data_IF_510946676556
#
_entry.id   IF_510946676556
#
_cell.length_a   1.000
_cell.length_b   1.000
_cell.length_c   1.000
_cell.angle_alpha   90.00
_cell.angle_beta   90.00
_cell.angle_gamma   90.00
#
_symmetry.space_group_name_H-M   'P 1'
#
loop_
_entity.id
_entity.type
_entity.pdbx_description
1 polymer ?
#
# COMPACT_ATOMS: atom_id res chain seq x y z
N UNK A 1 -5.22 -7.91 9.55
CA UNK A 1 -5.08 -7.19 7.96
C UNK A 1 -3.61 -7.52 7.93
N UNK A 2 -3.47 -7.34 6.43
CA UNK A 2 -2.31 -8.16 6.05
C UNK A 2 -1.06 -7.26 6.38
N UNK A 3 0.19 -7.25 5.44
CA UNK A 3 1.16 -6.60 5.33
C UNK A 3 1.09 -4.91 5.10
N UNK A 4 1.40 -3.85 6.08
CA UNK A 4 1.27 -2.51 6.08
C UNK A 4 2.80 -1.85 6.03
N UNK A 5 3.47 -1.75 4.52
CA UNK A 5 4.40 -0.35 4.43
C UNK A 5 4.10 0.68 4.63
N UNK A 6 4.65 1.29 5.59
CA UNK A 6 4.56 2.91 5.94
C UNK A 6 5.45 3.45 6.60
N UNK A 7 5.64 4.82 6.41
CA UNK A 7 6.75 5.86 6.99
C UNK A 7 6.57 6.08 8.57
N UNK A 8 6.80 5.36 9.09
CA UNK A 8 6.19 5.81 10.41
C UNK A 8 7.39 5.90 11.56
N UNK A 9 7.48 6.43 12.86
CA UNK A 9 8.13 6.14 13.42
C UNK A 9 7.90 5.04 14.85
N UNK A 10 8.32 4.24 15.22
CA UNK A 10 8.13 3.20 16.03
C UNK A 10 7.75 3.55 17.38
N UNK A 11 7.67 4.61 17.57
CA UNK A 11 7.08 5.47 18.60
C UNK A 11 5.55 6.11 18.79
N UNK A 12 5.07 6.07 17.41
CA UNK A 12 3.40 6.62 16.91
C UNK A 12 2.98 5.46 16.73
N UNK A 13 3.37 3.86 16.43
CA UNK A 13 2.59 3.12 16.02
C UNK A 13 2.05 2.33 16.89
N UNK A 14 0.66 2.04 17.31
CA UNK A 14 0.21 0.89 18.12
C UNK A 14 -0.26 -0.37 17.15
N UNK A 15 0.50 -0.99 18.25
CA UNK A 15 0.57 -2.74 17.88
C UNK A 15 0.68 -3.40 18.89
N UNK A 16 -0.02 -4.86 19.21
CA UNK A 16 0.19 -5.72 20.93
C UNK A 16 1.36 -6.32 20.64
N UNK A 17 2.41 -5.56 19.53
CA UNK A 17 3.99 -6.02 20.27
C UNK A 17 4.71 -5.21 19.18
N UNK A 18 5.68 -4.29 19.54
CA UNK A 18 6.40 -4.17 18.85
C UNK A 18 8.10 -5.14 18.85
N UNK A 19 9.03 -4.58 17.70
CA UNK A 19 10.09 -5.13 17.30
C UNK A 19 11.07 -4.20 17.58
N UNK A 20 11.78 -5.36 18.61
CA UNK A 20 13.18 -4.27 18.83
C UNK A 20 14.63 -4.74 17.57
N UNK A 21 15.26 -4.06 16.98
CA UNK A 21 16.40 -5.12 16.59
C UNK A 21 17.40 -4.12 17.07
N UNK A 22 17.80 -5.56 17.89
CA UNK A 22 18.92 -4.86 18.87
C UNK A 22 20.22 -5.82 18.09
N UNK A 23 21.29 -5.79 19.19
CA UNK A 23 22.49 -6.73 19.09
C UNK A 23 22.56 -8.06 20.10
N UNK A 24 23.31 -9.18 19.69
CA UNK A 24 23.18 -10.09 20.40
C UNK A 24 23.36 -10.40 22.23
N UNK A 25 23.91 -8.79 23.16
CA UNK A 25 23.67 -8.47 24.25
C UNK A 25 22.72 -7.86 24.47
N UNK A 26 21.90 -7.52 23.84
CA UNK A 26 20.23 -7.15 23.82
C UNK A 26 20.67 -5.45 24.47
N UNK A 27 22.22 -5.09 24.27
CA UNK A 27 22.56 -3.69 25.17
C UNK A 27 22.12 -2.28 25.13
N UNK A 28 21.07 -2.33 24.33
CA UNK A 28 20.29 -1.06 23.64
C UNK A 28 21.38 0.27 22.98
N UNK A 29 22.51 -0.16 22.42
CA UNK A 29 23.22 0.54 21.89
C UNK A 29 23.24 1.53 20.81
N UNK A 30 22.11 1.42 19.98
CA UNK A 30 21.81 2.51 19.27
C UNK A 30 20.52 2.25 18.22
N UNK A 31 20.42 2.99 17.76
CA UNK A 31 19.31 3.99 16.49
C UNK A 31 17.99 3.26 17.16
N UNK A 32 17.08 2.70 16.66
CA UNK A 32 15.73 2.02 17.29
C UNK A 32 15.85 1.98 18.69
N UNK A 33 17.04 0.67 18.61
CA UNK A 33 17.02 -0.13 19.73
C UNK A 33 17.01 1.07 21.39
N UNK A 34 17.90 1.92 21.32
CA UNK A 34 18.05 3.18 22.59
C UNK A 34 16.57 3.66 22.27
N UNK A 35 15.93 3.62 21.49
CA UNK A 35 14.59 4.37 21.92
C UNK A 35 14.26 3.86 22.68
N UNK A 36 13.93 2.82 22.30
CA UNK A 36 12.87 1.36 22.70
C UNK A 36 13.15 1.34 24.12
N UNK A 37 14.50 1.32 24.57
CA UNK A 37 15.05 1.02 25.86
C UNK A 37 15.00 2.07 26.90
N UNK A 38 15.07 3.34 25.98
CA UNK A 38 14.63 4.78 27.09
C UNK A 38 13.32 4.84 27.38
N UNK A 39 12.34 4.43 25.99
CA UNK A 39 11.15 4.78 26.89
C UNK A 39 10.71 3.60 27.73
N UNK A 40 10.85 2.12 27.11
CA UNK A 40 10.43 1.54 28.45
C UNK A 40 10.99 1.42 29.54
N UNK A 41 11.94 2.31 29.71
CA UNK A 41 12.70 2.49 30.96
C UNK A 41 13.75 1.08 32.08
N UNK A 42 14.27 1.27 33.15
CA UNK A 42 15.03 0.49 33.60
C UNK A 42 14.87 -1.41 33.97
N UNK A 43 12.93 -1.57 34.17
CA UNK A 43 12.63 -2.49 34.21
C UNK A 43 12.98 -3.56 33.24
N UNK A 44 13.03 -3.08 32.02
CA UNK A 44 13.23 -3.59 31.05
C UNK A 44 14.68 -3.81 31.14
N UNK A 45 15.90 -3.28 31.35
CA UNK A 45 17.38 -3.93 31.46
C UNK A 45 17.22 -4.89 32.08
N UNK A 46 16.48 -4.86 33.60
CA UNK A 46 16.96 -6.16 34.43
C UNK A 46 16.27 -7.13 33.91
N UNK A 47 14.97 -7.47 32.95
CA UNK A 47 14.63 -8.27 32.26
C UNK A 47 15.64 -9.21 31.32
N UNK A 48 16.16 -8.10 30.72
CA UNK A 48 17.36 -8.42 29.29
C UNK A 48 18.53 -8.98 30.11
N UNK A 49 18.84 -8.55 31.26
CA UNK A 49 20.16 -9.24 32.15
C UNK A 49 20.03 -10.68 32.59
N UNK A 50 18.62 -10.94 32.14
CA UNK A 50 18.49 -12.54 32.83
C UNK A 50 18.34 -12.89 31.89
N UNK A 51 17.99 -12.77 30.40
CA UNK A 51 18.54 -13.18 29.17
C UNK A 51 19.55 -13.28 28.48
N UNK A 52 20.27 -12.40 28.64
CA UNK A 52 21.92 -12.43 28.70
C UNK A 52 22.19 -12.31 27.22
N UNK A 53 21.82 -13.16 26.47
CA UNK A 53 22.54 -13.24 25.42
C UNK A 53 21.61 -13.95 24.29
N UNK A 54 21.50 -13.65 22.67
CA UNK A 54 20.82 -14.10 21.79
C UNK A 54 21.66 -14.42 20.32
N UNK A 55 21.91 -15.54 19.61
CA UNK A 55 22.60 -15.63 18.71
C UNK A 55 21.70 -14.68 16.99
N UNK A 56 22.24 -14.19 16.20
CA UNK A 56 22.12 -13.79 14.75
C UNK A 56 20.84 -14.66 14.69
N UNK A 57 19.91 -13.79 13.93
CA UNK A 57 18.58 -14.40 14.04
C UNK A 57 17.61 -15.27 14.80
N UNK A 58 17.97 -14.89 16.26
CA UNK A 58 16.84 -15.21 17.48
C UNK A 58 16.06 -14.25 17.79
N UNK A 59 15.27 -14.38 18.51
CA UNK A 59 13.93 -13.61 19.24
C UNK A 59 13.57 -13.56 20.31
N UNK A 60 13.38 -12.75 21.31
CA UNK A 60 13.21 -13.08 22.54
C UNK A 60 11.92 -12.04 22.64
N UNK A 61 10.78 -12.49 23.71
CA UNK A 61 9.75 -11.52 23.83
C UNK A 61 10.29 -11.10 25.49
N UNK A 62 9.90 -9.66 25.68
CA UNK A 62 9.80 -9.11 27.01
C UNK A 62 8.22 -8.44 27.70
N UNK A 63 8.27 -7.81 28.52
CA UNK A 63 6.76 -6.49 28.64
C UNK A 63 7.42 -5.21 28.37
N UNK A 64 6.67 -5.09 28.01
CA UNK A 64 6.82 -3.17 26.91
C UNK A 64 7.07 -2.40 28.43
N UNK A 65 6.84 -2.63 29.19
CA UNK A 65 6.69 -1.47 30.76
C UNK A 65 6.42 -0.29 30.37
N UNK A 66 7.46 0.53 30.42
CA UNK A 66 6.91 2.17 30.02
C UNK A 66 6.48 2.17 28.68
N UNK A 67 6.65 1.83 27.69
CA UNK A 67 5.85 2.11 26.41
C UNK A 67 4.41 1.93 27.05
N UNK A 68 3.89 2.70 26.05
CA UNK A 68 2.13 2.77 26.26
C UNK A 68 1.46 2.44 24.63
N UNK A 69 2.04 2.26 23.85
CA UNK A 69 1.71 2.15 22.08
C UNK A 69 1.81 0.41 21.89
N UNK A 70 2.10 -0.52 23.11
CA UNK A 70 2.10 -1.83 22.84
C UNK A 70 2.33 -2.81 24.41
N UNK A 71 1.85 -3.84 24.37
CA UNK A 71 1.97 -5.04 25.40
C UNK A 71 3.47 -5.20 25.28
N UNK A 72 3.95 -5.88 24.60
CA UNK A 72 5.35 -6.55 24.54
C UNK A 72 6.10 -5.59 23.55
N UNK A 73 7.73 -6.42 23.95
CA UNK A 73 8.52 -5.72 22.89
C UNK A 73 8.78 -7.26 22.67
N UNK A 74 9.70 -7.41 21.04
CA UNK A 74 10.06 -8.52 20.56
C UNK A 74 11.33 -8.29 20.34
N UNK A 75 12.76 -8.68 21.35
CA UNK A 75 14.16 -8.23 21.12
C UNK A 75 14.77 -9.06 19.66
N UNK A 76 14.88 -8.88 18.80
CA UNK A 76 16.49 -9.98 17.59
C UNK A 76 17.16 -9.36 17.33
N UNK A 77 18.31 -10.69 17.30
CA UNK A 77 19.69 -9.63 16.65
C UNK A 77 19.74 -9.70 15.31
N UNK A 78 20.04 -8.58 14.45
CA UNK A 78 20.22 -8.62 13.22
C UNK A 78 21.17 -8.77 12.67
N UNK A 79 21.67 -9.61 11.47
CA UNK A 79 23.21 -9.81 10.96
C UNK A 79 23.93 -8.65 11.14
N UNK A 80 25.08 -8.44 10.84
CA UNK A 80 25.94 -7.25 10.53
C UNK A 80 25.88 -7.78 9.02
N UNK A 81 25.89 -6.59 8.40
CA UNK A 81 26.23 -7.01 6.44
C UNK A 81 27.68 -7.26 6.48
N UNK A 82 28.65 -8.18 5.43
CA UNK A 82 29.58 -7.65 5.18
C UNK A 82 29.93 -7.73 3.32
N UNK A 83 29.17 -9.15 2.92
CA UNK A 83 29.35 -8.93 1.60
C UNK A 83 28.52 -9.80 0.96
N UNK A 84 27.10 -10.61 1.92
CA UNK A 84 26.26 -11.42 1.23
C UNK A 84 26.59 -12.74 1.57
N UNK A 85 27.75 -13.40 2.13
CA UNK A 85 28.05 -14.43 1.37
C UNK A 85 28.36 -15.75 2.72
N UNK A 86 27.81 -14.78 4.10
CA UNK A 86 28.15 -15.02 5.83
C UNK A 86 27.01 -15.87 5.82
N UNK A 87 25.32 -16.31 5.06
CA UNK A 87 24.30 -16.50 5.60
C UNK A 87 23.41 -15.24 6.23
N UNK A 88 23.82 -13.84 5.88
CA UNK A 88 23.15 -12.58 6.25
C UNK A 88 21.89 -12.84 6.04
N UNK A 89 21.78 -12.79 4.81
CA UNK A 89 20.11 -13.04 4.29
C UNK A 89 19.09 -14.20 5.11
N UNK A 90 19.59 -15.22 5.60
CA UNK A 90 19.30 -16.67 6.07
C UNK A 90 18.90 -15.65 7.68
N UNK A 91 19.95 -15.57 8.13
CA UNK A 91 19.92 -14.44 9.28
C UNK A 91 18.66 -13.42 9.58
N UNK A 92 18.83 -12.34 8.98
CA UNK A 92 17.44 -11.64 8.33
C UNK A 92 16.18 -12.26 8.39
N UNK A 93 16.13 -13.37 7.79
CA UNK A 93 15.14 -13.63 7.38
C UNK A 93 14.20 -14.84 8.60
N UNK A 94 15.17 -15.25 9.43
CA UNK A 94 15.09 -15.78 10.57
C UNK A 94 14.69 -15.05 11.48
N UNK A 95 14.95 -13.18 11.88
CA UNK A 95 14.23 -12.39 12.47
C UNK A 95 12.92 -12.18 12.70
N UNK A 96 12.92 -11.89 11.10
CA UNK A 96 11.04 -11.70 11.05
C UNK A 96 10.53 -12.90 11.33
N UNK A 97 10.91 -14.15 11.10
CA UNK A 97 10.42 -15.01 11.23
C UNK A 97 9.90 -15.65 12.43
N UNK A 98 11.41 -15.69 13.28
CA UNK A 98 11.22 -15.76 14.50
C UNK A 98 10.30 -14.84 15.42
N UNK A 99 10.40 -13.51 15.32
CA UNK A 99 9.64 -12.66 15.73
C UNK A 99 8.19 -13.20 15.42
N UNK A 100 7.87 -13.31 14.42
CA UNK A 100 6.10 -13.57 13.93
C UNK A 100 6.03 -14.73 14.54
N UNK A 101 6.61 -15.38 14.94
CA UNK A 101 6.04 -17.02 15.62
C UNK A 101 6.33 -16.88 17.51
N UNK A 102 6.87 -16.04 17.90
CA UNK A 102 6.40 -15.49 19.03
C UNK A 102 5.45 -15.07 19.24
N UNK A 103 4.93 -13.72 18.10
CA UNK A 103 3.77 -12.95 18.06
C UNK A 103 2.75 -14.22 18.29
N UNK A 104 2.44 -14.94 16.90
CA UNK A 104 1.38 -16.04 17.08
C UNK A 104 1.27 -16.97 18.78
N UNK A 105 2.67 -17.33 18.23
CA UNK A 105 2.70 -18.45 20.49
C UNK A 105 2.04 -17.35 21.31
N UNK A 106 2.34 -15.89 21.58
CA UNK A 106 1.68 -15.35 22.08
C UNK A 106 -0.29 -14.96 21.89
N UNK A 107 -0.53 -15.44 20.74
CA UNK A 107 -2.13 -15.12 19.84
C UNK A 107 -1.96 -13.80 20.25
N UNK A 108 -1.16 -12.85 19.77
CA UNK A 108 -1.29 -11.51 19.55
C UNK A 108 -1.92 -11.45 17.93
N UNK A 109 -2.80 -10.27 17.95
CA UNK A 109 -3.15 -10.08 16.62
C UNK A 109 -2.81 -8.72 15.91
N UNK A 110 -1.43 -8.18 16.26
CA UNK A 110 -0.65 -7.07 15.60
C UNK A 110 0.63 -7.48 16.19
N UNK A 111 1.43 -7.07 15.11
CA UNK A 111 2.89 -6.58 15.28
C UNK A 111 3.61 -5.72 14.42
N UNK A 112 4.51 -4.60 14.88
CA UNK A 112 5.03 -3.73 13.90
C UNK A 112 7.02 -3.72 14.13
N UNK A 113 7.07 -3.66 12.89
CA UNK A 113 8.32 -4.57 12.80
C UNK A 113 8.83 -2.48 12.21
N UNK A 114 10.47 -2.39 12.76
CA UNK A 114 11.12 -1.25 12.05
C UNK A 114 11.93 -2.08 10.90
N UNK A 115 12.53 -1.73 10.20
CA UNK A 115 13.41 -2.45 9.13
C UNK A 115 14.61 -3.07 9.64
N UNK A 116 14.71 -4.37 9.81
CA UNK A 116 15.98 -5.24 10.81
C UNK A 116 17.02 -5.09 10.37
N UNK A 117 18.50 -4.40 10.53
CA UNK A 117 19.93 -4.39 10.26
C UNK A 117 20.07 -3.85 9.54
N UNK A 118 19.08 -2.54 8.85
CA UNK A 118 19.11 -1.09 7.97
C UNK A 118 19.65 -0.25 8.31
N UNK A 119 20.45 0.15 9.55
CA UNK A 119 20.72 1.21 10.42
C UNK A 119 22.54 0.96 10.81
N UNK A 120 22.73 0.76 11.94
CA UNK A 120 24.38 0.18 12.22
C UNK A 120 25.06 -1.14 11.96
N UNK A 121 24.04 -1.66 11.44
CA UNK A 121 24.48 -2.99 10.94
C UNK A 121 24.62 -3.06 9.27
N UNK A 122 24.39 -2.01 8.53
CA UNK A 122 24.88 -1.75 7.29
C UNK A 122 24.17 -2.59 6.19
N UNK A 123 22.96 -3.10 6.54
CA UNK A 123 22.77 -4.24 5.40
C UNK A 123 22.14 -3.11 4.67
N UNK A 124 21.99 -3.64 3.32
CA UNK A 124 21.56 -3.39 1.86
C UNK A 124 20.25 -2.64 2.16
N UNK A 125 19.53 -1.82 2.49
CA UNK A 125 17.80 -1.65 2.78
C UNK A 125 16.94 -2.12 2.00
N UNK A 126 17.17 -2.09 0.09
CA UNK A 126 16.45 -2.79 -0.36
C UNK A 126 16.64 -4.63 -0.09
N UNK A 127 17.24 -4.73 -0.38
CA UNK A 127 17.64 -6.62 0.04
C UNK A 127 16.63 -6.33 1.66
N UNK A 128 17.13 -5.69 2.60
CA UNK A 128 16.36 -6.10 3.97
C UNK A 128 14.84 -5.72 3.58
N UNK A 129 14.48 -4.99 3.20
CA UNK A 129 12.96 -4.94 3.09
C UNK A 129 12.28 -5.54 2.19
N UNK A 130 12.97 -6.46 1.15
CA UNK A 130 12.90 -7.60 0.16
C UNK A 130 12.17 -8.84 0.62
N UNK A 131 13.35 -9.29 1.51
CA UNK A 131 13.55 -10.15 2.88
C UNK A 131 12.83 -10.08 3.75
N UNK A 132 12.21 -8.89 4.44
CA UNK A 132 10.68 -8.70 5.27
C UNK A 132 9.85 -8.72 4.41
N UNK A 133 9.72 -8.08 3.20
CA UNK A 133 8.09 -8.04 3.10
C UNK A 133 7.83 -10.12 2.65
N UNK A 134 8.81 -10.40 1.86
CA UNK A 134 8.79 -12.05 1.58
C UNK A 134 8.50 -12.92 2.63
N UNK A 135 9.11 -12.39 3.65
CA UNK A 135 8.98 -13.47 5.02
C UNK A 135 7.45 -13.58 5.17
N UNK A 136 7.36 -11.90 5.43
CA UNK A 136 6.20 -11.43 6.59
C UNK A 136 4.86 -12.11 5.36
N UNK A 137 5.35 -12.15 4.26
CA UNK A 137 4.05 -12.42 3.20
C UNK A 137 3.95 -13.91 3.33
N UNK A 138 5.34 -14.71 3.27
CA UNK A 138 5.07 -15.98 3.21
C UNK A 138 4.32 -16.56 4.69
N UNK A 139 4.90 -16.10 5.98
CA UNK A 139 3.75 -16.22 7.42
C UNK A 139 2.37 -15.87 7.02
N UNK A 140 1.81 -15.02 6.48
CA UNK A 140 0.51 -14.51 6.66
C UNK A 140 -0.22 -15.46 5.33
N UNK A 141 0.14 -16.51 4.45
CA UNK A 141 -0.17 -17.04 3.61
C UNK A 141 -1.01 -18.02 4.65
N UNK A 142 -0.73 -18.39 5.83
CA UNK A 142 -0.86 -19.51 6.39
C UNK A 142 -1.54 -18.82 7.61
N UNK A 143 -1.11 -17.80 8.12
CA UNK A 143 -2.19 -17.00 9.49
C UNK A 143 -2.79 -15.25 9.44
N UNK A 144 -2.89 -15.10 10.11
CA UNK A 144 -4.00 -14.00 10.50
C UNK A 144 -3.71 -13.32 11.34
N UNK A 145 -2.42 -12.58 11.05
CA UNK A 145 -2.29 -11.19 11.85
C UNK A 145 -2.17 -9.52 11.14
N UNK A 146 -2.25 -8.93 12.02
CA UNK A 146 -1.65 -7.27 11.21
C UNK A 146 -0.56 -6.86 11.65
N UNK A 147 0.28 -6.86 10.23
CA UNK A 147 1.45 -6.37 10.52
C UNK A 147 1.82 -5.50 9.77
N UNK A 148 2.98 -4.61 10.34
CA UNK A 148 2.95 -2.84 9.89
C UNK A 148 4.70 -3.39 9.67
N UNK A 149 5.17 -2.75 8.74
CA UNK A 149 6.95 -2.64 8.30
C UNK A 149 6.77 -1.14 8.44
N UNK A 150 7.82 -0.72 9.20
CA UNK A 150 8.09 0.71 9.45
C UNK A 150 9.24 1.07 8.34
N UNK A 151 9.51 1.91 7.55
CA UNK A 151 10.66 2.44 6.89
C UNK A 151 10.60 3.96 7.24
N UNK A 152 11.92 3.94 7.72
CA UNK A 152 12.43 5.52 8.22
C UNK A 152 12.55 6.53 7.19
N UNK A 153 13.30 6.11 6.13
CA UNK A 153 13.61 7.25 4.83
C UNK A 153 13.31 6.48 3.63
N UNK A 154 13.97 8.02 2.87
CA UNK A 154 13.28 7.59 1.11
C UNK A 154 14.41 6.72 0.96
N UNK A 155 15.00 7.21 1.29
CA UNK A 155 16.67 5.95 0.52
C UNK A 155 16.64 4.51 0.98
N UNK A 156 15.87 4.16 1.73
CA UNK A 156 15.61 2.87 2.57
C UNK A 156 15.10 1.96 1.18
N UNK A 157 15.04 2.78 -0.35
CA UNK A 157 14.50 2.26 -1.44
C UNK A 157 15.11 2.13 -2.47
N UNK A 158 16.93 1.94 -2.33
CA UNK A 158 17.20 2.19 -3.55
C UNK A 158 17.48 0.63 -4.23
N UNK A 159 16.60 0.42 -4.27
CA UNK A 159 16.20 -0.65 -5.24
C UNK A 159 16.47 -0.61 -6.51
N UNK A 160 17.51 -1.18 -7.31
CA UNK A 160 18.39 -1.64 -8.31
C UNK A 160 17.69 -2.37 -9.02
N UNK A 161 16.40 -2.60 -8.81
CA UNK A 161 15.73 -3.92 -9.69
C UNK A 161 15.30 -2.97 -10.77
N UNK A 162 15.76 -3.83 -11.97
CA UNK A 162 15.30 -3.79 -13.31
C UNK A 162 13.62 -2.98 -13.44
N UNK A 163 12.51 -3.71 -12.49
CA UNK A 163 11.43 -3.27 -13.11
C UNK A 163 11.10 -1.95 -12.54
N UNK A 164 11.42 -1.44 -11.37
CA UNK A 164 12.14 0.17 -11.03
C UNK A 164 12.25 0.79 -12.10
N UNK A 165 13.79 0.60 -12.79
CA UNK A 165 14.12 1.11 -13.96
C UNK A 165 13.17 1.36 -15.45
N UNK A 166 12.34 0.14 -15.24
CA UNK A 166 11.89 0.07 -16.61
C UNK A 166 10.38 0.71 -16.35
N UNK A 167 9.91 0.65 -14.88
CA UNK A 167 8.74 1.33 -14.71
C UNK A 167 8.84 3.32 -14.47
N UNK A 168 10.14 3.59 -14.12
CA UNK A 168 10.41 5.10 -14.20
C UNK A 168 10.69 5.24 -15.31
N UNK A 169 11.29 4.78 -16.46
CA UNK A 169 11.14 4.96 -18.06
C UNK A 169 9.96 4.79 -18.46
N UNK A 170 9.05 4.27 -18.50
CA UNK A 170 7.63 3.75 -18.72
C UNK A 170 7.11 5.36 -18.07
N UNK A 171 7.21 5.75 -16.81
CA UNK A 171 6.35 6.68 -16.46
C UNK A 171 6.92 8.14 -17.17
N UNK A 172 8.04 8.28 -17.26
CA UNK A 172 9.35 9.82 -17.82
C UNK A 172 8.62 9.62 -18.99
N UNK A 173 8.46 8.34 -20.34
CA UNK A 173 7.65 8.54 -21.29
C UNK A 173 6.25 9.00 -21.29
N UNK A 174 5.63 8.70 -20.53
CA UNK A 174 4.49 9.11 -20.30
C UNK A 174 3.84 10.09 -20.29
N UNK A 175 4.40 10.78 -19.24
CA UNK A 175 4.48 11.77 -18.60
C UNK A 175 5.25 13.45 -19.03
N UNK A 176 6.71 12.82 -20.05
CA UNK A 176 6.68 13.94 -21.31
C UNK A 176 5.38 14.22 -22.21
N UNK A 177 4.98 13.09 -22.74
CA UNK A 177 3.91 13.14 -23.46
C UNK A 177 2.67 14.03 -23.18
N UNK A 178 1.92 13.96 -21.67
CA UNK A 178 1.63 14.91 -21.09
C UNK A 178 1.74 16.43 -21.01
N UNK A 179 3.11 16.35 -20.73
CA UNK A 179 3.36 17.90 -20.84
C UNK A 179 3.60 19.01 -22.01
N UNK A 180 4.05 17.98 -23.12
CA UNK A 180 4.03 18.27 -24.35
C UNK A 180 2.66 18.50 -25.02
N UNK A 181 1.45 17.79 -24.48
CA UNK A 181 0.20 18.25 -25.12
C UNK A 181 -0.49 19.09 -24.02
N UNK A 182 0.06 19.47 -23.31
CA UNK A 182 -0.24 20.98 -22.47
C UNK A 182 0.36 22.52 -23.38
N UNK A 183 1.60 21.81 -23.56
CA UNK A 183 2.47 22.76 -24.11
C UNK A 183 1.80 23.27 -25.53
N UNK A 184 1.29 22.72 -26.15
CA UNK A 184 0.74 22.81 -27.36
C UNK A 184 -0.57 23.42 -27.36
N UNK A 185 -1.27 23.41 -26.10
CA UNK A 185 -2.43 24.04 -25.79
C UNK A 185 -2.67 25.56 -25.68
N UNK A 186 -0.85 25.81 -24.98
CA UNK A 186 -0.56 27.15 -24.61
C UNK A 186 0.10 28.31 -25.51
N UNK A 187 -0.07 27.32 -27.25
CA UNK A 187 0.09 28.78 -28.00
C UNK A 187 -0.76 29.20 -28.67
N UNK A 188 -2.12 29.69 -28.15
CA UNK A 188 -3.06 30.09 -28.58
C UNK A 188 -2.71 32.03 -28.46
N UNK A 189 -2.09 32.32 -29.10
CA UNK A 189 -1.61 34.48 -28.74
C UNK A 189 -3.25 34.57 -28.47
N UNK A 190 -3.09 36.00 -27.12
CA UNK A 190 -4.60 36.13 -26.92
C UNK A 190 -4.81 36.84 -27.93
N UNK A 191 -5.76 36.91 -28.02
CA UNK A 191 -6.36 37.86 -29.01
C UNK A 191 -6.99 39.10 -28.04
N UNK A 192 -6.56 40.40 -29.01
CA UNK A 192 -6.55 41.60 -28.30
C UNK A 192 -8.12 42.43 -28.23
N UNK A 193 -8.58 41.83 -27.19
CA UNK A 193 -10.02 42.71 -26.96
C UNK A 193 -10.21 44.02 -27.29
N UNK A 194 -10.20 44.71 -28.43
CA UNK A 194 -10.68 46.14 -28.76
C UNK A 194 -11.81 45.94 -27.55
N UNK A 195 -11.52 47.03 -26.86
CA UNK A 195 -12.28 48.10 -25.75
C UNK A 195 -13.17 48.99 -26.77
N UNK A 196 -14.23 48.40 -26.84
CA UNK A 196 -15.17 49.34 -27.35
C UNK A 196 -16.15 50.30 -26.34
N UNK A 197 -16.08 51.75 -26.55
CA UNK A 197 -16.69 52.67 -25.60
C UNK A 197 -18.11 52.41 -25.29
N UNK A 198 -18.29 52.22 -23.69
CA UNK A 198 -19.84 53.08 -23.84
C UNK A 198 -20.64 54.17 -24.55
N UNK A 199 -21.58 53.64 -25.02
CA UNK A 199 -23.22 55.02 -24.89
C UNK A 199 -24.05 54.35 -24.76
N UNK A 200 -24.28 55.29 -23.39
CA UNK A 200 -25.54 55.07 -22.87
C UNK A 200 -26.86 55.18 -23.35
N UNK A 201 -27.94 55.05 -24.16
CA UNK A 201 -29.19 55.32 -24.04
C UNK A 201 -30.23 53.84 -23.89
N UNK A 202 -31.06 54.40 -23.59
CA UNK A 202 -31.94 54.28 -22.54
C UNK A 202 -33.28 53.30 -23.39
N UNK A 203 -34.48 52.32 -22.23
CA UNK A 203 -34.77 51.86 -22.57
C UNK A 203 -36.26 52.29 -23.54
N UNK A 204 -37.31 51.29 -24.08
CA UNK A 204 -38.30 51.34 -23.65
C UNK A 204 -38.39 49.36 -23.40
N UNK A 205 -39.46 49.74 -22.82
CA UNK A 205 -40.21 48.13 -22.05
C UNK A 205 -41.41 47.72 -23.02
N UNK A 206 -41.24 45.84 -23.46
CA UNK A 206 -42.22 45.94 -24.02
C UNK A 206 -41.77 44.40 -24.42
N UNK A 207 -42.63 43.96 -23.81
CA UNK A 207 -43.14 41.88 -24.21
C UNK A 207 -42.36 40.86 -24.04
N UNK A 208 -42.85 39.99 -22.90
CA UNK A 208 -42.92 38.80 -22.86
C UNK A 208 -43.71 38.44 -24.20
N UNK A 209 -43.33 37.11 -25.08
CA UNK A 209 -43.73 36.34 -25.81
C UNK A 209 -43.25 35.52 -26.20
N UNK A 210 -43.39 33.90 -25.71
CA UNK A 210 -43.71 32.60 -26.66
C UNK A 210 -42.55 32.01 -26.44
N UNK A 211 -42.22 31.27 -25.59
CA UNK A 211 -41.75 30.25 -25.21
C UNK A 211 -43.07 28.91 -25.71
N UNK A 212 -42.70 28.75 -27.80
CA UNK A 212 -42.77 27.88 -28.06
C UNK A 212 -42.58 26.59 -27.28
N UNK A 213 -43.52 25.64 -26.15
CA UNK A 213 -43.24 24.69 -26.05
C UNK A 213 -43.65 23.68 -27.00
N UNK A 214 -42.03 23.15 -27.57
CA UNK A 214 -42.27 21.64 -28.03
C UNK A 214 -42.60 20.90 -27.73
N UNK A 215 -43.58 20.26 -27.44
CA UNK A 215 -44.08 18.62 -27.06
C UNK A 215 -43.90 17.91 -28.29
N UNK A 216 -42.52 17.56 -27.25
CA UNK A 216 -41.99 16.30 -27.98
C UNK A 216 -42.78 15.14 -27.43
N UNK A 217 -43.91 14.71 -28.28
CA UNK A 217 -44.66 13.53 -28.47
C UNK A 217 -44.38 12.56 -28.75
N UNK A 218 -42.29 12.09 -28.74
CA UNK A 218 -42.01 11.29 -29.05
C UNK A 218 -42.45 10.03 -27.52
N UNK A 219 -43.04 8.86 -27.46
CA UNK A 219 -42.72 8.06 -27.09
C UNK A 219 -41.29 8.04 -26.44
N UNK A 220 -40.85 8.34 -25.46
CA UNK A 220 -39.76 7.35 -24.41
C UNK A 220 -40.13 6.80 -24.58
N UNK A 221 -40.00 5.52 -25.13
CA UNK A 221 -40.34 4.52 -24.32
C UNK A 221 -39.25 4.42 -23.42
N UNK A 222 -39.64 4.13 -21.73
CA UNK A 222 -38.95 4.01 -20.60
C UNK A 222 -38.25 2.95 -20.60
N UNK A 223 -37.03 2.65 -21.95
CA UNK A 223 -35.89 1.91 -21.66
C UNK A 223 -35.57 1.91 -20.02
N UNK A 224 -36.18 0.59 -19.16
CA UNK A 224 -36.14 -0.01 -18.12
C UNK A 224 -34.88 -0.04 -17.68
N UNK A 225 -34.03 0.80 -17.45
CA UNK A 225 -32.36 1.22 -16.94
C UNK A 225 -32.42 0.11 -16.09
N UNK A 226 -32.48 -0.96 -16.22
CA UNK A 226 -31.65 -2.23 -15.82
C UNK A 226 -30.10 -2.00 -15.29
N UNK A 227 -30.03 -1.77 -13.61
CA UNK A 227 -28.48 -1.42 -13.34
C UNK A 227 -28.07 -2.47 -13.48
N UNK A 228 -26.73 -2.21 -14.25
CA UNK A 228 -25.53 -3.74 -14.74
C UNK A 228 -25.11 -4.41 -12.93
N UNK A 229 -24.84 -5.06 -13.28
CA UNK A 229 -24.17 -6.08 -12.10
C UNK A 229 -23.67 -5.36 -10.94
N UNK A 230 -23.95 -4.99 -9.69
CA UNK A 230 -22.90 -4.49 -8.56
C UNK A 230 -21.38 -5.01 -8.78
N UNK A 231 -20.42 -3.75 -7.88
CA UNK A 231 -18.82 -4.22 -7.83
C UNK A 231 -19.05 -6.00 -7.12
N UNK A 232 -19.85 -5.91 -6.20
CA UNK A 232 -19.99 -7.19 -5.36
C UNK A 232 -19.92 -8.20 -6.07
N UNK A 233 -21.13 -8.10 -7.01
CA UNK A 233 -21.60 -9.11 -7.74
C UNK A 233 -20.49 -9.89 -8.93
N UNK A 234 -19.95 -8.77 -9.55
CA UNK A 234 -18.78 -8.98 -10.72
C UNK A 234 -17.54 -9.53 -10.17
N UNK A 235 -17.25 -9.15 -8.57
CA UNK A 235 -16.38 -9.44 -7.65
C UNK A 235 -16.62 -10.85 -7.84
N UNK A 236 -17.86 -11.58 -7.45
CA UNK A 236 -18.01 -12.84 -6.73
C UNK A 236 -17.90 -13.81 -7.92
N UNK A 237 -18.65 -13.40 -8.99
CA UNK A 237 -18.99 -14.00 -10.52
C UNK A 237 -17.40 -14.33 -11.25
N UNK A 238 -16.71 -13.23 -10.99
CA UNK A 238 -14.81 -13.20 -11.33
C UNK A 238 -13.81 -14.16 -10.52
N UNK A 239 -14.72 -14.19 -9.49
CA UNK A 239 -13.66 -15.38 -8.60
C UNK A 239 -14.04 -16.71 -8.98
N UNK A 240 -15.99 -17.08 -9.12
CA UNK A 240 -16.46 -18.09 -9.51
C UNK A 240 -15.65 -18.74 -10.94
N UNK A 241 -15.65 -17.76 -12.15
CA UNK A 241 -15.08 -18.38 -13.33
C UNK A 241 -13.87 -18.59 -13.17
N UNK A 242 -12.51 -18.70 -12.37
CA UNK A 242 -11.21 -18.72 -12.21
C UNK A 242 -11.17 -19.75 -11.24
N UNK A 243 -12.20 -20.29 -10.45
CA UNK A 243 -12.66 -21.16 -9.34
C UNK A 243 -11.10 -20.81 -8.00
N UNK A 244 -11.01 -19.48 -7.91
CA UNK A 244 -10.37 -19.40 -7.08
C UNK A 244 -11.42 -19.26 -5.27
N UNK A 245 -10.41 -19.86 -4.78
CA UNK A 245 -10.95 -19.81 -3.00
C UNK A 245 -10.96 -18.10 -2.43
N UNK A 246 -12.09 -17.97 -1.47
CA UNK A 246 -11.55 -16.59 -1.18
C UNK A 246 -10.66 -16.44 -0.14
N UNK A 247 -9.88 -17.41 0.83
CA UNK A 247 -7.96 -17.07 1.06
C UNK A 247 -7.46 -16.93 -0.09
N UNK A 248 -7.40 -17.24 -0.93
CA UNK A 248 -6.72 -17.40 -2.32
C UNK A 248 -6.73 -15.82 -2.88
N UNK A 249 -7.72 -15.32 -2.82
CA UNK A 249 -7.82 -14.01 -3.23
C UNK A 249 -7.61 -12.75 -2.33
N UNK A 250 -8.45 -12.54 -1.18
CA UNK A 250 -8.16 -11.57 0.34
C UNK A 250 -6.66 -11.35 0.23
N UNK A 251 -6.06 -12.60 0.46
CA UNK A 251 -4.79 -12.63 0.75
C UNK A 251 -3.92 -12.22 -0.35
N UNK A 252 -3.80 -12.68 -1.78
CA UNK A 252 -2.56 -11.83 -2.46
C UNK A 252 -3.56 -10.61 -2.98
N UNK A 253 -4.35 -10.08 -2.90
CA UNK A 253 -4.92 -8.44 -2.61
C UNK A 253 -4.25 -7.91 -1.85
N UNK A 254 -3.66 -8.63 -0.42
CA UNK A 254 -3.38 -7.71 1.04
C UNK A 254 -4.84 -7.36 1.18
N UNK A 255 -5.83 -7.73 1.38
CA UNK A 255 -6.43 -7.61 2.14
C UNK A 255 -7.26 -7.96 3.35
N UNK A 256 -7.92 -7.87 4.42
CA UNK A 256 -8.20 -8.46 5.25
C UNK A 256 -9.55 -9.57 5.32
N UNK A 257 -9.84 -10.21 6.10
CA UNK A 257 -10.75 -10.99 5.59
C UNK A 257 -12.44 -10.52 5.64
N UNK A 258 -11.72 -9.75 6.98
CA UNK A 258 -13.47 -9.03 7.49
C UNK A 258 -14.20 -7.96 6.78
N UNK A 259 -12.69 -6.83 5.99
CA UNK A 259 -13.11 -6.17 4.65
C UNK A 259 -13.56 -6.94 3.65
N UNK A 260 -13.08 -8.12 3.11
CA UNK A 260 -13.17 -9.07 1.92
C UNK A 260 -14.83 -9.60 2.61
N UNK A 261 -15.34 -10.07 3.81
CA UNK A 261 -16.46 -10.54 3.68
C UNK A 261 -17.51 -9.42 3.92
N UNK A 262 -16.95 -8.19 4.11
CA UNK A 262 -17.90 -7.44 3.83
C UNK A 262 -18.34 -7.02 2.24
N UNK A 263 -17.46 -7.08 1.80
CA UNK A 263 -17.61 -6.33 0.60
C UNK A 263 -18.60 -7.48 -0.45
N UNK A 264 -18.19 -8.80 -0.27
CA UNK A 264 -19.11 -10.04 -0.56
C UNK A 264 -20.37 -10.07 -0.10
N UNK A 265 -20.61 -9.70 1.11
CA UNK A 265 -22.00 -9.70 1.67
C UNK A 265 -22.63 -8.56 1.86
N UNK A 266 -22.31 -7.17 1.62
CA UNK A 266 -23.25 -5.93 0.99
C UNK A 266 -23.28 -5.22 -0.58
N UNK A 267 -24.28 -5.90 -0.75
CA UNK A 267 -24.79 -6.06 -1.87
C UNK A 267 -24.33 -4.48 -3.11
N UNK A 268 -24.54 -3.54 -2.81
CA UNK A 268 -23.91 -2.51 -3.06
C UNK A 268 -22.96 -1.48 -2.58
N UNK A 269 -21.87 -2.48 -1.98
CA UNK A 269 -20.76 -2.07 -1.86
C UNK A 269 -19.91 -1.33 -2.35
N UNK A 270 -19.34 -0.14 -2.05
CA UNK A 270 -18.58 1.18 -3.19
C UNK A 270 -17.29 1.11 -2.36
N UNK A 271 -16.20 -0.02 -2.85
CA UNK A 271 -14.51 -0.30 -2.40
C UNK A 271 -14.22 1.62 -2.53
N UNK A 272 -12.84 1.74 -1.78
CA UNK A 272 -11.99 2.57 -2.34
C UNK A 272 -11.26 2.23 -3.79
N UNK A 273 -10.92 3.14 -4.48
CA UNK A 273 -9.84 2.87 -5.96
C UNK A 273 -8.59 1.77 -5.51
N UNK A 274 -8.20 2.27 -4.67
CA UNK A 274 -7.14 1.28 -4.37
C UNK A 274 -7.30 -0.43 -3.67
N UNK A 275 -8.76 -0.53 -2.89
CA UNK A 275 -9.30 -1.62 -2.27
C UNK A 275 -9.47 -2.44 -4.03
N UNK A 276 -10.12 -1.74 -4.87
CA UNK A 276 -10.81 -2.66 -6.04
C UNK A 276 -9.33 -3.05 -7.28
N UNK A 277 -8.50 -2.27 -7.17
CA UNK A 277 -7.45 -2.38 -8.19
C UNK A 277 -6.61 -3.55 -6.96
N UNK A 278 -6.73 -3.50 -6.01
CA UNK A 278 -5.44 -4.77 -5.00
C UNK A 278 -6.73 -6.07 -5.39
N UNK A 279 -7.84 -6.24 -5.25
CA UNK A 279 -8.60 -6.95 -5.82
C UNK A 279 -8.41 -8.27 -7.33
N UNK A 280 -8.09 -6.70 -8.02
CA UNK A 280 -7.47 -7.05 -9.96
C UNK A 280 -6.42 -7.90 -9.56
N UNK A 281 -5.46 -7.23 -9.06
CA UNK A 281 -3.82 -7.76 -8.99
C UNK A 281 -4.26 -9.29 -8.25
N UNK A 282 -4.59 -8.95 -6.94
CA UNK A 282 -4.77 -10.33 -6.43
C UNK A 282 -5.57 -11.60 -7.03
N UNK A 283 -6.52 -11.39 -8.09
CA UNK A 283 -7.31 -12.46 -8.67
C UNK A 283 -6.60 -12.41 -10.08
N UNK A 284 -5.15 -11.85 -10.65
CA UNK A 284 -4.48 -11.94 -11.45
C UNK A 284 -4.92 -11.48 -13.32
N UNK A 285 -5.96 -10.49 -12.68
CA UNK A 285 -6.62 -9.86 -14.07
C UNK A 285 -5.90 -9.38 -14.99
N UNK A 286 -5.94 -9.48 -16.08
CA UNK A 286 -5.81 -8.64 -17.47
C UNK A 286 -6.67 -7.56 -17.39
N UNK A 287 -6.08 -6.38 -18.24
CA UNK A 287 -6.00 -5.26 -18.82
C UNK A 287 -7.91 -5.11 -18.90
N UNK A 288 -8.26 -5.96 -19.60
CA UNK A 288 -10.02 -5.66 -19.63
C UNK A 288 -10.68 -5.77 -18.81
N UNK A 289 -10.36 -7.14 -17.83
CA UNK A 289 -11.48 -8.09 -16.25
C UNK A 289 -10.87 -6.87 -15.65
N UNK A 290 -9.78 -6.09 -15.47
CA UNK A 290 -9.71 -4.82 -14.58
C UNK A 290 -10.12 -3.83 -14.54
N UNK A 291 -10.43 -3.29 -16.09
CA UNK A 291 -11.25 -2.42 -16.37
C UNK A 291 -12.75 -2.54 -15.88
N UNK A 292 -13.04 -3.74 -16.33
CA UNK A 292 -14.61 -3.96 -16.49
C UNK A 292 -15.37 -4.01 -14.85
N UNK A 293 -13.92 -4.36 -14.09
CA UNK A 293 -14.23 -4.51 -12.47
C UNK A 293 -14.28 -3.61 -11.98
N UNK A 294 -13.18 -2.22 -12.28
CA UNK A 294 -13.47 -0.67 -11.91
C UNK A 294 -14.42 -0.10 -12.37
N UNK A 295 -14.95 -0.37 -13.54
CA UNK A 295 -16.04 0.12 -13.72
C UNK A 295 -17.50 -0.17 -12.74
N UNK A 296 -17.32 -1.04 -11.95
CA UNK A 296 -18.45 -1.50 -11.40
C UNK A 296 -18.30 -0.71 -9.93
N UNK A 297 -17.12 -0.34 -9.96
CA UNK A 297 -16.53 0.27 -8.60
C UNK A 297 -16.81 1.98 -8.83
N UNK A 298 -16.94 2.53 -10.11
CA UNK A 298 -16.98 3.99 -9.94
C UNK A 298 -15.97 4.30 -10.70
N UNK A 299 -14.59 3.72 -11.04
CA UNK A 299 -13.67 3.50 -11.30
C UNK A 299 -12.42 3.77 -12.54
N UNK A 300 -11.61 4.38 -13.28
CA UNK A 300 -10.94 3.62 -14.52
C UNK A 300 -9.59 3.91 -14.32
N UNK A 301 -8.85 3.36 -14.82
CA UNK A 301 -7.18 3.62 -14.67
C UNK A 301 -6.87 4.89 -15.67
N UNK A 302 -6.72 5.80 -15.22
CA UNK A 302 -6.20 7.50 -15.69
C UNK A 302 -4.99 7.25 -16.94
N UNK A 303 -4.90 7.48 -17.84
CA UNK A 303 -3.67 8.17 -18.11
C UNK A 303 -3.03 9.44 -17.40
N UNK A 304 -3.84 10.20 -16.65
CA UNK A 304 -3.15 11.05 -15.88
C UNK A 304 -2.70 11.25 -14.94
N UNK A 305 -2.48 9.99 -14.04
CA UNK A 305 -2.31 9.48 -12.68
C UNK A 305 -1.11 8.84 -12.50
N UNK A 306 -0.27 9.25 -12.00
CA UNK A 306 1.13 8.62 -11.93
C UNK A 306 0.66 7.07 -11.16
N UNK A 307 -0.05 6.80 -9.92
CA UNK A 307 -0.76 5.84 -9.88
C UNK A 307 -0.83 4.84 -10.59
N UNK A 308 -1.75 5.19 -11.15
CA UNK A 308 -3.00 4.20 -12.91
C UNK A 308 -1.90 3.96 -13.53
N UNK A 309 -0.92 4.87 -14.10
CA UNK A 309 -0.08 4.22 -14.66
C UNK A 309 0.86 3.40 -14.58
N UNK A 310 1.22 3.10 -12.94
CA UNK A 310 2.24 2.22 -12.35
C UNK A 310 1.25 0.82 -12.17
N UNK A 311 0.08 0.64 -11.92
CA UNK A 311 -1.10 -0.12 -12.04
C UNK A 311 -0.92 -0.72 -13.39
N UNK A 312 -1.30 0.19 -14.39
CA UNK A 312 -1.54 -0.38 -15.77
C UNK A 312 0.13 -1.19 -16.59
N UNK A 313 0.73 -0.22 -15.75
CA UNK A 313 2.16 -1.29 -16.32
C UNK A 313 2.23 -2.37 -15.60
N UNK A 314 2.02 -2.99 -14.56
CA UNK A 314 2.14 -3.83 -14.08
C UNK A 314 1.21 -4.98 -14.19
N UNK A 315 0.06 -4.74 -14.97
CA UNK A 315 -0.72 -5.74 -15.63
C UNK A 315 -0.79 -5.54 -17.02
N UNK A 316 -0.09 -4.82 -17.61
CA UNK A 316 0.09 -5.33 -18.75
C UNK A 316 1.67 -5.99 -19.08
N UNK A 317 2.03 -6.13 -17.71
CA UNK A 317 3.61 -6.93 -17.89
C UNK A 317 3.25 -8.21 -17.47
N UNK A 318 2.46 -8.42 -16.46
CA UNK A 318 1.74 -9.46 -15.99
C UNK A 318 2.75 -9.36 -14.38
N UNK A 319 2.95 -8.61 -14.42
CA UNK A 319 2.90 -8.39 -12.69
C UNK A 319 2.37 -8.43 -11.36
N UNK A 320 2.06 -9.25 -11.03
CA UNK A 320 0.73 -9.46 -9.61
C UNK A 320 1.40 -9.63 -8.51
N UNK A 321 2.35 -9.24 -8.29
CA UNK A 321 3.26 -9.63 -6.68
C UNK A 321 2.70 -7.88 -5.84
N UNK A 322 1.59 -8.44 -5.09
CA UNK A 322 1.15 -6.86 -4.73
C UNK A 322 2.16 -6.36 -3.82
N UNK A 323 3.31 -6.95 -3.14
CA UNK A 323 4.34 -6.54 -2.30
C UNK A 323 5.59 -5.34 -3.40
N UNK A 324 5.80 -5.86 -4.56
CA UNK A 324 6.60 -5.99 -5.44
C UNK A 324 5.79 -4.16 -5.69
N UNK A 325 4.59 -4.36 -5.76
CA UNK A 325 3.90 -3.15 -6.58
C UNK A 325 3.87 -2.14 -5.33
N UNK A 326 3.74 -2.15 -4.40
CA UNK A 326 3.53 -1.49 -3.48
C UNK A 326 5.06 -0.78 -2.66
N UNK A 327 5.79 -1.39 -2.91
CA UNK A 327 7.46 -0.99 -3.04
C UNK A 327 7.50 0.29 -4.06
N UNK A 328 7.18 -0.14 -5.46
CA UNK A 328 7.25 1.09 -6.34
C UNK A 328 6.30 2.20 -6.04
N UNK A 329 4.89 1.69 -5.78
CA UNK A 329 3.91 2.52 -5.34
C UNK A 329 4.66 3.58 -3.87
N UNK A 330 5.34 3.07 -3.43
CA UNK A 330 5.89 3.73 -2.02
C UNK A 330 6.92 4.64 -2.03
N UNK A 331 8.05 4.21 -3.29
CA UNK A 331 9.29 4.79 -3.82
C UNK A 331 8.19 5.95 -4.37
N UNK A 332 7.37 5.70 -5.21
CA UNK A 332 6.68 7.28 -6.21
C UNK A 332 6.24 7.79 -5.29
N UNK A 333 5.87 7.94 -3.83
CA UNK A 333 4.93 8.36 -3.21
C UNK A 333 3.59 8.61 -3.42
N UNK A 334 3.21 7.15 -3.52
CA UNK A 334 1.56 6.97 -4.23
C UNK A 334 1.41 5.96 -2.96
N UNK A 335 -0.30 5.76 -2.63
CA UNK A 335 -0.52 4.94 -2.16
C UNK A 335 -0.95 3.97 -2.49
N UNK A 336 -0.16 2.65 -1.82
CA UNK A 336 -0.07 1.18 -1.60
C UNK A 336 -1.37 0.71 -1.56
N UNK A 337 -1.68 -0.69 -1.88
CA UNK A 337 -3.03 -1.43 -2.10
C UNK A 337 -3.44 -2.38 -1.21
N UNK A 338 -4.30 -2.69 -0.63
CA UNK A 338 -4.44 -3.27 0.06
C UNK A 338 -4.57 -3.03 2.00
N UNK A 339 -4.43 -1.62 1.91
CA UNK A 339 -4.78 -0.91 3.16
C UNK A 339 -5.91 -0.59 3.46
#
# INVERSE_FOLDING_TARGET
>A
MPLQISRNDIRNIKAEAIVDPTDNFLSGSGGTDKIIHSLAGPDLEVELMEIGFIEDGEAVLTNAYGLNNCKYIIHTAGPRWIDGKHQEEEKLASCYKNCLNLAKEKKLDSIAFPLIASGSFSFPKGRALRIASDTITSFLLDNEMDVSLLVYDKESFDTASKLYSDIKDYLNENLAEMFMSDASYSMVPPQKKKKKSAKRSEKPAGRLDVFESYSIEGSIEKERFVPDESFSECLIRMIDERKMKDPEVYKAANIDRKLFNHIKNTKNYRPKKETAVALAIGMRLNSKDTDTLLERAGFILSRSSKFDLIIRYCIEQGIYNIFEINEILFEEDQKTLGC
#
